data_IF_668086455912
#
_entry.id   IF_668086455912
#
_cell.length_a   1.000
_cell.length_b   1.000
_cell.length_c   1.000
_cell.angle_alpha   90.00
_cell.angle_beta   90.00
_cell.angle_gamma   90.00
#
_symmetry.space_group_name_H-M   'P 1'
#
loop_
_entity.id
_entity.type
_entity.pdbx_description
1 polymer ?
#
# COMPACT_ATOMS: atom_id res chain seq x y z
N UNK A 1 0.53 -22.69 4.04
CA UNK A 1 -1.68 -23.09 4.10
C UNK A 1 -2.06 -24.26 4.71
N UNK A 2 -2.95 -24.17 5.21
CA UNK A 2 -3.69 -25.47 6.16
C UNK A 2 -5.13 -25.47 5.01
N UNK A 3 -5.03 -27.18 4.28
CA UNK A 3 -6.15 -27.55 3.40
C UNK A 3 -6.99 -28.32 4.81
N UNK A 4 -8.53 -28.00 4.67
CA UNK A 4 -9.40 -28.89 5.85
C UNK A 4 -9.89 -29.54 4.32
N UNK A 5 -9.86 -30.67 5.15
CA UNK A 5 -10.67 -32.11 4.35
C UNK A 5 -12.30 -32.25 4.66
N UNK A 6 -13.02 -32.79 4.03
CA UNK A 6 -14.47 -33.08 4.44
C UNK A 6 -14.48 -33.96 5.46
N UNK A 7 -15.16 -34.72 5.81
CA UNK A 7 -15.82 -35.49 7.33
C UNK A 7 -15.70 -36.87 6.74
N UNK A 8 -15.81 -37.40 5.04
CA UNK A 8 -15.87 -38.33 4.54
C UNK A 8 -14.81 -38.50 4.12
N UNK A 9 -13.79 -37.61 3.64
CA UNK A 9 -12.73 -37.61 2.67
C UNK A 9 -11.74 -39.40 2.80
N UNK A 10 -11.57 -39.57 1.62
CA UNK A 10 -10.86 -40.68 1.29
C UNK A 10 -10.09 -40.51 1.32
N UNK A 11 -8.79 -41.92 1.62
CA UNK A 11 -7.70 -41.77 1.66
C UNK A 11 -6.95 -41.38 0.57
N UNK A 12 -7.42 -42.03 -0.52
CA UNK A 12 -7.09 -41.61 -2.39
C UNK A 12 -7.25 -40.01 -2.23
N UNK A 13 -8.23 -39.40 -1.80
CA UNK A 13 -8.62 -37.77 -2.04
C UNK A 13 -7.59 -37.21 -1.19
N UNK A 14 -6.82 -37.33 -0.04
CA UNK A 14 -6.23 -37.06 0.61
C UNK A 14 -4.66 -37.39 0.15
N UNK A 15 -4.53 -38.26 -0.50
CA UNK A 15 -3.05 -38.66 -1.11
C UNK A 15 -3.28 -38.04 -2.34
N UNK A 16 -4.28 -37.87 -2.81
CA UNK A 16 -4.31 -36.50 -4.41
C UNK A 16 -3.89 -35.03 -4.09
N UNK A 17 -4.53 -34.69 -3.02
CA UNK A 17 -4.44 -33.26 -2.48
C UNK A 17 -2.77 -32.97 -2.24
N UNK A 18 -2.02 -34.27 -1.03
CA UNK A 18 -0.93 -34.40 -0.65
C UNK A 18 0.01 -34.35 -2.11
N UNK A 19 -0.32 -34.69 -2.94
CA UNK A 19 0.69 -34.86 -4.49
C UNK A 19 0.67 -33.83 -5.58
N UNK A 20 -0.66 -33.62 -5.56
CA UNK A 20 -0.91 -31.42 -6.09
C UNK A 20 -0.06 -30.47 -5.60
N UNK A 21 -0.40 -30.58 -4.27
CA UNK A 21 0.70 -29.72 -3.09
C UNK A 21 2.18 -29.95 -3.64
N UNK A 22 2.83 -31.48 -3.82
CA UNK A 22 4.52 -31.51 -4.02
C UNK A 22 4.16 -31.41 -5.60
N UNK A 23 3.69 -31.34 -6.82
CA UNK A 23 3.28 -30.84 -7.74
C UNK A 23 3.71 -29.75 -8.28
N UNK A 24 2.91 -28.50 -6.83
CA UNK A 24 3.03 -26.97 -6.96
C UNK A 24 4.21 -26.77 -6.12
N UNK A 25 5.41 -27.66 -5.99
CA UNK A 25 6.63 -27.37 -5.06
C UNK A 25 6.60 -27.35 -3.52
N UNK A 26 5.54 -27.99 -2.95
CA UNK A 26 5.17 -27.34 -1.99
C UNK A 26 5.63 -28.89 -0.78
N UNK A 27 5.31 -28.89 0.23
CA UNK A 27 5.25 -29.73 1.27
C UNK A 27 4.74 -29.95 2.07
N UNK A 28 3.81 -31.13 1.87
CA UNK A 28 2.45 -31.21 2.72
C UNK A 28 2.64 -31.91 3.85
N UNK A 29 2.03 -31.91 4.79
CA UNK A 29 1.73 -32.63 6.42
C UNK A 29 0.34 -33.20 6.40
N UNK A 30 0.05 -34.04 6.35
CA UNK A 30 -1.07 -34.75 6.72
C UNK A 30 -1.19 -34.53 8.41
N UNK A 31 -2.33 -33.95 8.61
CA UNK A 31 -2.75 -33.78 10.34
C UNK A 31 -3.77 -34.73 10.53
N UNK A 32 -3.95 -36.28 10.93
CA UNK A 32 -5.47 -36.60 10.95
C UNK A 32 -5.99 -36.39 12.40
N UNK A 33 -7.12 -36.11 12.31
CA UNK A 33 -7.99 -35.15 13.50
C UNK A 33 -9.14 -36.00 13.45
N UNK A 34 -9.78 -36.44 14.92
CA UNK A 34 -11.04 -37.17 15.34
C UNK A 34 -12.19 -36.90 14.32
N UNK A 35 -12.38 -35.60 13.81
CA UNK A 35 -13.65 -35.28 13.41
C UNK A 35 -13.05 -34.97 11.87
N UNK A 36 -11.96 -34.25 11.21
CA UNK A 36 -11.66 -34.06 9.78
C UNK A 36 -10.19 -34.49 9.74
N UNK A 37 -9.45 -34.61 8.83
CA UNK A 37 -8.67 -34.43 8.18
C UNK A 37 -7.94 -32.78 8.01
N UNK A 38 -6.84 -32.51 8.23
CA UNK A 38 -6.19 -31.09 8.04
C UNK A 38 -4.98 -31.44 7.11
N UNK A 39 -4.09 -30.85 5.97
CA UNK A 39 -3.05 -31.06 5.52
C UNK A 39 -2.33 -29.89 5.75
N UNK A 40 -1.65 -29.39 6.53
CA UNK A 40 -0.80 -28.55 6.51
C UNK A 40 0.50 -28.37 5.39
N UNK A 41 0.36 -27.48 4.70
CA UNK A 41 1.27 -27.33 3.78
C UNK A 41 2.54 -25.98 3.81
N UNK A 42 3.38 -26.17 4.00
CA UNK A 42 4.93 -25.93 4.39
C UNK A 42 5.63 -25.58 2.73
N UNK A 43 6.75 -24.03 2.83
CA UNK A 43 7.27 -24.32 1.78
C UNK A 43 6.50 -23.15 0.44
N UNK A 44 5.44 -23.04 1.15
CA UNK A 44 4.96 -21.44 -0.12
C UNK A 44 5.17 -20.31 -0.14
N UNK A 45 5.72 -19.69 -1.01
CA UNK A 45 6.56 -18.16 -1.30
C UNK A 45 5.25 -17.30 -1.46
N UNK A 46 4.02 -17.90 -2.34
CA UNK A 46 2.65 -16.81 -2.42
C UNK A 46 1.45 -17.31 -2.36
N UNK A 47 0.52 -16.57 -3.08
CA UNK A 47 -0.79 -17.54 -3.05
C UNK A 47 -0.98 -18.16 -3.80
N UNK A 48 0.28 -18.82 -5.01
CA UNK A 48 -0.46 -19.39 -5.83
C UNK A 48 -0.83 -21.05 -6.03
N UNK A 49 -1.35 -21.46 -6.68
CA UNK A 49 -1.68 -22.82 -6.05
C UNK A 49 -3.08 -22.93 -5.27
N UNK A 50 -3.36 -22.19 -4.37
CA UNK A 50 -4.68 -21.96 -3.58
C UNK A 50 -6.54 -22.43 -4.24
N UNK A 51 -6.15 -21.75 -5.38
CA UNK A 51 -7.40 -22.14 -6.11
C UNK A 51 -7.38 -23.85 -6.99
N UNK A 52 -6.33 -24.44 -7.21
CA UNK A 52 -5.75 -25.46 -7.80
C UNK A 52 -5.86 -26.76 -6.48
N UNK A 53 -5.51 -26.35 -5.38
CA UNK A 53 -6.14 -27.49 -4.35
C UNK A 53 -7.49 -27.37 -3.74
N UNK A 54 -8.27 -25.84 -3.61
CA UNK A 54 -9.31 -25.50 -3.33
C UNK A 54 -10.53 -26.17 -3.89
N UNK A 55 -9.96 -26.30 -5.37
CA UNK A 55 -11.12 -27.30 -6.44
C UNK A 55 -10.96 -29.08 -6.19
N UNK A 56 -10.12 -29.45 -5.29
CA UNK A 56 -9.95 -30.63 -5.39
C UNK A 56 -10.71 -31.79 -4.62
N UNK A 57 -11.36 -32.84 -5.00
CA UNK A 57 -12.67 -33.97 -4.45
C UNK A 57 -12.10 -33.73 -2.90
N UNK A 58 -12.77 -33.68 -1.90
CA UNK A 58 -12.65 -33.78 -0.72
C UNK A 58 -12.06 -32.55 0.26
N UNK A 59 -11.94 -31.34 -0.83
CA UNK A 59 -11.39 -29.90 0.02
C UNK A 59 -12.32 -29.42 0.14
N UNK A 60 -12.92 -29.42 1.57
CA UNK A 60 -13.87 -28.11 2.04
C UNK A 60 -13.21 -26.47 2.08
N UNK A 61 -11.87 -26.75 2.50
CA UNK A 61 -11.56 -24.80 2.32
C UNK A 61 -9.52 -25.48 2.18
N UNK A 62 -9.26 -24.14 2.06
CA UNK A 62 -7.93 -23.66 1.92
C UNK A 62 -7.21 -22.43 2.79
N UNK A 63 -7.46 -22.52 4.11
CA UNK A 63 -6.64 -21.32 5.19
C UNK A 63 -5.49 -21.07 4.70
N UNK A 64 -5.13 -19.65 4.17
CA UNK A 64 -3.68 -18.80 4.19
C UNK A 64 -3.41 -18.99 5.67
N UNK A 65 -2.33 -19.35 5.96
CA UNK A 65 -1.55 -19.48 7.39
C UNK A 65 -0.45 -18.21 6.99
N UNK A 66 0.55 -17.98 6.31
CA UNK A 66 0.87 -17.20 5.93
C UNK A 66 0.40 -15.40 5.60
N UNK A 67 0.64 -14.40 5.94
CA UNK A 67 0.08 -13.38 5.59
C UNK A 67 0.87 -12.89 3.95
N UNK A 68 -0.26 -11.96 3.09
CA UNK A 68 -0.02 -12.32 1.52
C UNK A 68 1.16 -10.46 1.48
N UNK A 69 1.44 -10.12 2.42
CA UNK A 69 2.48 -8.94 2.57
C UNK A 69 3.07 -9.33 3.21
N UNK A 70 4.66 -9.87 2.54
CA UNK A 70 5.93 -10.48 3.67
C UNK A 70 6.93 -8.75 3.84
N UNK A 71 6.91 -7.68 2.64
CA UNK A 71 7.90 -6.67 2.87
C UNK A 71 7.81 -6.08 3.97
N UNK A 72 6.20 -5.74 4.30
CA UNK A 72 5.65 -4.93 5.00
C UNK A 72 5.22 -5.25 6.53
N UNK A 73 5.16 -6.34 6.87
CA UNK A 73 5.25 -6.98 7.92
C UNK A 73 6.03 -7.10 8.98
N UNK A 74 5.85 -6.74 9.89
CA UNK A 74 6.76 -7.06 11.58
C UNK A 74 7.57 -8.65 11.58
N UNK A 75 6.48 -9.70 10.90
CA UNK A 75 7.49 -11.23 11.50
C UNK A 75 8.15 -10.75 10.68
N UNK A 76 8.66 -10.09 9.40
CA UNK A 76 9.81 -9.50 8.48
C UNK A 76 10.31 -8.57 8.92
N UNK A 77 10.04 -7.30 9.43
CA UNK A 77 10.82 -6.52 9.92
C UNK A 77 10.31 -5.85 11.19
N UNK A 78 10.93 -6.74 11.89
CA UNK A 78 9.69 -6.13 13.25
C UNK A 78 10.45 -4.78 13.83
N UNK A 79 11.54 -4.25 13.23
CA UNK A 79 11.98 -2.83 13.97
C UNK A 79 11.10 -1.91 12.75
N UNK A 80 10.41 -0.84 13.64
CA UNK A 80 9.94 0.35 12.85
C UNK A 80 11.10 0.67 11.59
N UNK A 81 10.03 1.35 11.07
CA UNK A 81 10.88 1.49 9.58
C UNK A 81 10.80 3.32 10.26
N UNK A 82 11.96 4.15 10.04
CA UNK A 82 11.62 5.83 10.29
C UNK A 82 12.48 6.55 8.81
N UNK A 83 11.29 6.99 7.96
CA UNK A 83 11.14 7.65 6.45
C UNK A 83 12.05 9.13 6.79
N UNK A 84 13.84 9.29 6.90
CA UNK A 84 14.09 10.43 6.21
C UNK A 84 13.19 11.16 5.47
N UNK A 85 12.61 12.73 5.53
CA UNK A 85 12.21 13.57 4.23
C UNK A 85 12.45 14.57 4.41
N UNK A 86 12.58 15.60 3.33
CA UNK A 86 13.12 17.18 3.77
C UNK A 86 14.58 17.23 4.90
N UNK A 87 13.49 17.74 6.13
CA UNK A 87 13.85 18.34 7.07
C UNK A 87 13.58 17.96 8.26
N UNK A 88 13.04 16.58 8.53
CA UNK A 88 12.49 15.70 9.33
C UNK A 88 12.34 14.57 9.03
N UNK A 89 12.03 13.25 10.24
CA UNK A 89 11.39 11.94 10.31
C UNK A 89 10.18 11.66 10.30
N UNK A 90 9.85 10.51 9.67
CA UNK A 90 8.90 10.12 9.83
C UNK A 90 8.79 8.59 10.68
N UNK A 91 7.94 7.84 11.32
CA UNK A 91 8.11 7.04 12.21
C UNK A 91 8.43 6.72 13.30
N UNK A 92 9.25 7.88 14.03
CA UNK A 92 9.84 8.50 15.28
C UNK A 92 9.44 9.76 16.33
N UNK A 93 8.26 9.03 16.80
CA UNK A 93 7.21 10.29 17.66
C UNK A 93 5.91 10.50 16.60
N UNK A 94 5.76 11.84 16.72
CA UNK A 94 4.23 12.55 16.53
C UNK A 94 4.78 13.47 15.55
N UNK A 95 4.41 13.14 14.22
CA UNK A 95 4.56 14.50 12.89
C UNK A 95 3.37 14.67 12.54
N UNK A 96 3.08 16.43 12.09
CA UNK A 96 1.95 16.90 11.59
C UNK A 96 2.26 17.17 10.54
N UNK A 97 1.46 16.94 9.59
CA UNK A 97 1.54 17.12 7.76
C UNK A 97 -0.09 18.02 7.60
N UNK A 98 -0.16 19.55 7.28
CA UNK A 98 -1.34 20.14 7.14
C UNK A 98 -0.27 21.26 5.98
N UNK A 99 -2.00 21.93 5.83
CA UNK A 99 -1.93 23.11 4.57
C UNK A 99 -3.39 22.75 3.55
N UNK A 100 -3.47 23.09 2.78
CA UNK A 100 -5.02 23.25 2.12
C UNK A 100 -5.33 21.96 1.27
N UNK A 101 -6.76 21.74 0.98
CA UNK A 101 -6.80 21.03 0.60
C UNK A 101 -6.98 21.00 -0.84
N UNK A 102 -6.24 21.93 -1.81
CA UNK A 102 -5.80 22.32 -3.14
C UNK A 102 -5.25 23.63 -3.46
N UNK A 103 -4.37 23.74 -4.21
CA UNK A 103 -3.69 24.91 -4.08
C UNK A 103 -4.48 25.92 -4.87
N UNK A 104 -4.73 27.31 -5.12
CA UNK A 104 -5.56 27.64 -4.74
C UNK A 104 -5.24 29.05 -5.66
N UNK A 105 -4.13 29.93 -4.89
CA UNK A 105 -3.25 31.16 -5.45
C UNK A 105 -1.94 31.45 -4.47
N UNK A 106 -1.29 32.32 -4.96
CA UNK A 106 -0.09 32.18 -4.09
C UNK A 106 0.20 32.92 -2.58
N UNK A 107 -0.69 33.67 -2.74
CA UNK A 107 -0.92 34.70 -1.62
C UNK A 107 -1.13 33.77 -0.47
N UNK A 108 -2.54 33.05 -0.47
CA UNK A 108 -2.88 31.87 0.69
C UNK A 108 -1.65 31.11 0.76
N UNK A 109 -0.87 30.40 -0.34
CA UNK A 109 -0.49 29.27 0.21
C UNK A 109 1.27 29.50 0.95
N UNK A 110 1.80 30.90 0.40
CA UNK A 110 2.60 31.35 1.48
C UNK A 110 2.27 31.74 2.49
N UNK A 111 0.95 32.45 3.06
CA UNK A 111 0.73 32.87 4.37
C UNK A 111 0.59 31.71 5.02
N UNK A 112 0.39 30.20 4.39
CA UNK A 112 0.24 29.24 5.17
C UNK A 112 1.23 28.89 5.33
N UNK A 113 1.99 28.72 4.27
CA UNK A 113 3.47 27.37 4.50
C UNK A 113 4.46 28.75 5.61
N UNK A 114 4.43 29.81 5.78
CA UNK A 114 5.10 30.85 6.89
C UNK A 114 4.69 30.33 8.05
N UNK A 115 3.19 30.42 8.45
CA UNK A 115 2.33 30.07 9.25
C UNK A 115 2.44 28.40 10.26
N UNK A 116 2.61 27.86 9.06
CA UNK A 116 3.26 26.42 9.32
C UNK A 116 4.61 26.25 9.87
N UNK A 117 5.44 27.08 9.51
CA UNK A 117 6.80 26.69 10.13
C UNK A 117 6.80 27.27 11.45
N UNK A 118 6.07 29.07 11.56
CA UNK A 118 6.46 29.64 12.68
C UNK A 118 5.74 28.50 14.10
N UNK A 119 4.50 27.85 13.41
CA UNK A 119 4.12 27.11 14.46
C UNK A 119 5.03 25.59 14.46
N UNK A 120 6.47 25.25 14.57
CA UNK A 120 6.96 24.22 14.34
C UNK A 120 6.57 23.29 12.94
N UNK A 121 5.52 22.79 12.12
CA UNK A 121 5.49 21.99 11.06
C UNK A 121 6.45 21.93 10.47
N UNK A 122 6.78 20.96 9.75
CA UNK A 122 7.89 20.90 8.83
C UNK A 122 7.84 20.18 7.22
N UNK A 123 6.48 19.60 7.58
CA UNK A 123 5.68 19.12 6.14
C UNK A 123 4.52 19.84 6.05
N UNK A 124 4.25 20.44 4.61
CA UNK A 124 3.02 21.38 4.17
C UNK A 124 2.80 20.08 3.17
N UNK A 125 1.24 19.79 3.25
CA UNK A 125 0.32 19.41 1.80
C UNK A 125 -0.28 20.32 1.12
N UNK A 126 -0.62 20.09 -0.17
CA UNK A 126 -1.26 20.84 -1.04
C UNK A 126 -1.56 20.48 -2.57
N UNK A 127 -2.74 20.14 -2.46
CA UNK A 127 -3.27 19.70 -3.54
C UNK A 127 -3.26 20.29 -4.81
N UNK A 128 -2.26 19.88 -5.76
CA UNK A 128 -2.04 20.64 -7.49
C UNK A 128 -3.37 20.01 -8.43
N UNK A 129 -3.33 18.82 -8.32
CA UNK A 129 -4.10 18.26 -9.11
C UNK A 129 -5.46 17.64 -8.77
N UNK A 130 -6.58 17.83 -8.88
CA UNK A 130 -8.03 17.25 -8.25
C UNK A 130 -8.56 16.11 -8.70
N UNK A 131 -8.50 14.84 -8.08
CA UNK A 131 -9.71 13.95 -8.60
C UNK A 131 -10.96 14.01 -8.56
N UNK A 132 -11.99 15.04 -9.34
CA UNK A 132 -13.07 15.41 -9.84
C UNK A 132 -13.89 13.94 -10.18
N UNK A 133 -15.07 14.30 -9.80
CA UNK A 133 -16.17 13.55 -10.43
C UNK A 133 -17.08 14.18 -11.64
N UNK A 134 -16.91 15.55 -11.23
CA UNK A 134 -17.80 16.37 -11.79
C UNK A 134 -16.53 17.24 -13.12
N UNK A 135 -16.44 17.28 -14.44
CA UNK A 135 -15.67 17.69 -14.90
C UNK A 135 -15.89 19.61 -14.62
N UNK A 136 -16.94 19.96 -14.14
CA UNK A 136 -17.17 21.39 -13.76
C UNK A 136 -16.37 22.12 -12.38
N UNK A 137 -16.00 21.36 -11.82
CA UNK A 137 -15.71 21.70 -10.33
C UNK A 137 -14.22 21.93 -10.97
N UNK A 138 -13.72 22.90 -9.74
CA UNK A 138 -12.24 23.16 -9.80
C UNK A 138 -11.54 21.72 -10.05
N UNK A 139 -10.38 21.53 -11.01
CA UNK A 139 -9.45 20.98 -11.24
C UNK A 139 -8.03 20.28 -10.60
N UNK A 140 -7.95 21.81 -9.52
CA UNK A 140 -6.69 22.31 -9.63
C UNK A 140 -5.54 23.05 -10.32
N UNK A 141 -4.70 23.63 -10.24
CA UNK A 141 -3.67 24.39 -10.72
C UNK A 141 -2.96 23.95 -11.64
N UNK A 142 -3.31 22.68 -11.46
CA UNK A 142 -2.05 21.38 -12.22
C UNK A 142 -0.53 21.73 -11.95
N UNK A 143 0.58 22.14 -13.23
CA UNK A 143 1.86 22.27 -12.72
C UNK A 143 1.78 23.67 -12.13
N UNK A 144 0.97 24.87 -12.55
CA UNK A 144 0.92 26.15 -11.60
C UNK A 144 0.97 26.02 -10.27
N UNK A 145 -0.18 25.06 -9.77
CA UNK A 145 0.16 24.50 -8.49
C UNK A 145 1.22 24.07 -7.92
N UNK A 146 1.99 23.48 -8.62
CA UNK A 146 3.04 22.45 -8.35
C UNK A 146 4.06 23.74 -8.57
N UNK A 147 4.36 24.79 -9.36
CA UNK A 147 5.26 26.08 -9.32
C UNK A 147 5.17 26.70 -7.83
N UNK A 148 4.08 27.25 -7.72
CA UNK A 148 3.44 27.82 -6.68
C UNK A 148 4.31 27.10 -5.01
N UNK A 149 3.81 25.55 -4.84
CA UNK A 149 4.54 24.89 -3.83
C UNK A 149 5.86 24.86 -3.94
N UNK A 150 6.86 24.69 -4.91
CA UNK A 150 8.21 24.84 -4.97
C UNK A 150 8.24 26.27 -4.68
N UNK A 151 8.21 27.09 -4.98
CA UNK A 151 8.07 28.91 -4.13
C UNK A 151 7.98 28.62 -3.10
N UNK A 152 6.79 28.12 -2.66
CA UNK A 152 6.51 28.21 -0.92
C UNK A 152 7.60 27.33 -0.16
N UNK A 153 8.41 25.72 -0.41
CA UNK A 153 9.40 25.22 -0.31
C UNK A 153 10.41 26.61 -0.17
N UNK A 154 10.46 26.92 -1.16
CA UNK A 154 12.21 27.79 -1.40
C UNK A 154 12.19 29.04 -0.36
N UNK A 155 11.14 29.67 -0.31
CA UNK A 155 11.05 30.40 0.48
C UNK A 155 11.18 30.13 1.97
N UNK A 156 10.49 28.70 2.57
CA UNK A 156 10.13 28.53 3.85
C UNK A 156 11.04 27.60 4.45
N UNK A 157 11.63 26.47 3.15
CA UNK A 157 12.38 25.42 3.53
C UNK A 157 11.09 24.11 4.32
N UNK A 158 9.86 24.38 3.91
CA UNK A 158 8.65 23.47 4.05
C UNK A 158 9.00 22.37 3.18
N UNK A 159 9.20 20.90 4.16
CA UNK A 159 8.81 19.96 3.09
C UNK A 159 7.26 19.79 2.43
N UNK A 160 7.04 19.07 1.04
CA UNK A 160 5.51 19.24 0.44
C UNK A 160 5.66 17.94 0.20
N UNK A 161 4.31 17.99 0.36
CA UNK A 161 3.44 16.59 0.23
C UNK A 161 1.96 16.89 -0.83
N UNK A 162 2.21 16.26 -1.88
CA UNK A 162 1.18 16.74 -3.07
C UNK A 162 0.77 15.40 -3.54
N UNK A 163 -0.35 15.22 -3.91
CA UNK A 163 -0.98 14.03 -4.70
C UNK A 163 -0.67 13.45 -6.02
N UNK A 164 -0.53 12.54 -6.44
CA UNK A 164 -0.43 11.80 -7.76
C UNK A 164 -1.68 11.54 -8.06
N UNK A 165 -2.16 11.55 -8.86
CA UNK A 165 -3.12 11.15 -9.86
C UNK A 165 -3.04 10.30 -10.81
N UNK A 166 -1.37 10.17 -11.99
CA UNK A 166 -1.85 9.69 -13.24
C UNK A 166 -0.23 9.23 -13.35
N UNK A 167 -0.11 8.26 -14.15
CA UNK A 167 1.28 8.18 -14.31
C UNK A 167 2.02 9.48 -15.56
N UNK A 168 1.01 10.00 -16.17
CA UNK A 168 1.75 10.93 -16.94
C UNK A 168 2.26 12.37 -16.45
N UNK A 169 2.02 12.60 -15.34
CA UNK A 169 2.14 13.42 -14.36
C UNK A 169 3.40 13.97 -13.15
N UNK A 170 3.85 11.92 -13.09
CA UNK A 170 4.48 11.53 -11.74
C UNK A 170 5.69 12.50 -11.86
N UNK A 171 6.47 12.60 -12.83
CA UNK A 171 7.92 13.41 -13.13
C UNK A 171 7.80 14.47 -12.65
N UNK A 172 6.99 15.57 -13.32
CA UNK A 172 6.64 17.25 -12.74
C UNK A 172 6.15 16.88 -11.12
N UNK A 173 5.40 15.76 -10.75
CA UNK A 173 5.26 16.07 -9.28
C UNK A 173 6.33 15.31 -8.36
N UNK A 174 7.41 14.89 -8.88
CA UNK A 174 8.47 14.23 -8.15
C UNK A 174 9.45 15.23 -8.08
N UNK A 175 9.41 16.13 -9.39
CA UNK A 175 10.45 17.37 -9.08
C UNK A 175 10.08 18.14 -7.73
N UNK A 176 9.14 18.29 -7.72
CA UNK A 176 8.34 19.32 -6.22
C UNK A 176 8.01 18.78 -5.41
N UNK A 177 7.73 17.33 -5.11
CA UNK A 177 6.78 17.04 -3.76
C UNK A 177 8.56 16.07 -3.07
N UNK A 178 8.25 16.40 -2.13
CA UNK A 178 9.25 15.77 -0.92
C UNK A 178 8.47 13.71 -0.78
N UNK A 179 7.35 14.17 -0.77
CA UNK A 179 6.33 13.27 -0.71
C UNK A 179 5.20 13.10 -1.62
N UNK A 180 5.34 11.58 -2.34
CA UNK A 180 4.39 11.94 -3.51
C UNK A 180 2.90 10.87 -2.40
N UNK A 181 1.94 11.70 -2.65
CA UNK A 181 0.88 10.54 -1.86
C UNK A 181 0.42 10.02 -3.45
N UNK A 182 -0.03 9.04 -2.64
CA UNK A 182 -1.29 8.29 -3.64
C UNK A 182 -3.09 8.50 -2.76
N UNK A 183 -3.83 9.22 -3.00
CA UNK A 183 -4.94 9.21 -2.85
C UNK A 183 -5.95 8.12 -2.81
N UNK A 184 -7.04 7.92 -2.18
CA UNK A 184 -7.84 6.40 -1.69
C UNK A 184 -7.92 5.76 -3.13
N UNK A 185 -8.48 6.51 -4.10
CA UNK A 185 -9.15 6.60 -4.96
C UNK A 185 -7.90 5.79 -5.99
N UNK A 186 -7.12 5.52 -5.65
CA UNK A 186 -5.57 5.22 -6.68
C UNK A 186 -4.71 3.97 -5.82
N UNK A 187 -5.71 3.63 -4.72
CA UNK A 187 -4.81 2.70 -3.27
C UNK A 187 -4.92 1.53 -4.11
N UNK A 188 -5.82 0.87 -5.11
CA UNK A 188 -5.24 -0.01 -6.12
C UNK A 188 -4.59 0.07 -7.36
N UNK A 189 -4.25 1.39 -7.64
CA UNK A 189 -3.86 1.90 -9.08
C UNK A 189 -2.50 1.17 -10.00
N UNK A 190 -2.52 -0.35 -9.58
CA UNK A 190 -0.87 -1.09 -10.02
C UNK A 190 -0.02 -0.59 -10.44
N UNK A 191 -0.79 0.01 -11.51
CA UNK A 191 0.28 0.49 -12.30
C UNK A 191 0.60 1.98 -12.13
N UNK A 192 0.41 2.66 -11.44
CA UNK A 192 0.22 3.68 -10.74
C UNK A 192 1.39 3.62 -9.63
N UNK A 193 0.99 2.48 -9.04
CA UNK A 193 1.86 2.01 -7.57
C UNK A 193 3.22 1.53 -8.08
N UNK A 194 3.60 0.85 -9.69
CA UNK A 194 4.84 0.40 -9.69
C UNK A 194 5.44 1.41 -10.22
N UNK A 195 5.42 2.95 -10.95
CA UNK A 195 6.02 3.79 -11.14
C UNK A 195 7.20 4.08 -10.13
#
# INVERSE_FOLDING_TARGET
>A
MLVVMSVGATQEQIEAVAEQARRLGYSPHVIPGATRTAIGITGNRGPDGQDSLRMMPGVVDVIRVTVPYRLVSREMHPQPTIVPVANTRIGDGFTVIAGPCSVENEDMLMRTAEFLVGQGVRLMRGGAYKPRSSPYSFQGLGREGLRLLAKARAATGIGIVTEVLDIENVDYIEETADILQIGTRNMQNTALLRR
#
